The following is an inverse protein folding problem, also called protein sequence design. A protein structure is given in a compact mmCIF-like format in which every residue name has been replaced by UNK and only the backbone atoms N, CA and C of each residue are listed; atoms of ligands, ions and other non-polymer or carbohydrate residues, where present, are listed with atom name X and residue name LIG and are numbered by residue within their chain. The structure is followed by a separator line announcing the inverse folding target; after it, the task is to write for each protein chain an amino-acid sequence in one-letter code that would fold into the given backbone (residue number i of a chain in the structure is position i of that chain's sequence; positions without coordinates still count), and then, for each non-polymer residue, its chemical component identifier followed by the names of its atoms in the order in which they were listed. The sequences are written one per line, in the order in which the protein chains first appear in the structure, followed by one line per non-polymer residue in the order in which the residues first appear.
data_IF_151479099576
#
_entry.id   IF_151479099576
#
_cell.length_a   1.000
_cell.length_b   1.000
_cell.length_c   1.000
_cell.angle_alpha   90.00
_cell.angle_beta   90.00
_cell.angle_gamma   90.00
#
_symmetry.space_group_name_H-M   'P 1'
#
loop_
_entity.id
_entity.type
_entity.pdbx_description
1 polymer ?
#
# COMPACT_ATOMS: atom_id res chain seq x y z
N UNK A 1 41.12 6.97 -29.12
CA UNK A 1 40.80 6.00 -28.22
C UNK A 1 40.27 7.07 -27.45
N UNK A 2 38.75 6.72 -27.17
CA UNK A 2 38.05 7.78 -26.81
C UNK A 2 37.49 7.32 -25.11
N UNK A 3 37.87 7.93 -24.14
CA UNK A 3 37.53 7.68 -22.63
C UNK A 3 36.35 8.13 -22.55
N UNK A 4 34.99 7.31 -22.18
CA UNK A 4 34.02 8.07 -22.17
C UNK A 4 33.56 8.64 -20.57
N UNK A 5 32.91 9.70 -20.50
CA UNK A 5 32.82 10.85 -19.39
C UNK A 5 32.23 9.66 -18.67
N UNK A 6 32.31 9.43 -17.43
CA UNK A 6 31.30 8.81 -15.93
C UNK A 6 30.79 10.02 -15.59
N UNK A 7 29.79 9.78 -15.80
CA UNK A 7 28.46 10.84 -15.17
C UNK A 7 28.48 10.65 -13.71
N UNK A 8 29.20 10.95 -13.19
CA UNK A 8 28.65 10.74 -11.38
C UNK A 8 27.43 11.24 -11.10
N UNK A 9 26.35 11.39 -10.83
CA UNK A 9 24.88 11.65 -10.81
C UNK A 9 25.15 10.91 -9.13
N UNK A 10 25.65 11.49 -8.05
CA UNK A 10 25.52 11.20 -7.21
C UNK A 10 24.24 12.30 -6.57
N UNK A 11 23.23 12.26 -6.56
CA UNK A 11 21.94 12.30 -5.86
C UNK A 11 22.19 12.04 -4.41
N UNK A 12 22.73 12.86 -3.97
CA UNK A 12 22.51 12.49 -1.75
C UNK A 12 21.05 13.07 -1.57
N UNK A 13 20.92 12.06 -1.36
CA UNK A 13 19.21 12.35 -0.88
C UNK A 13 19.46 12.39 0.72
N UNK A 14 18.75 13.40 1.25
CA UNK A 14 18.82 13.89 2.79
C UNK A 14 18.61 12.76 3.44
N UNK A 15 19.49 12.11 4.29
CA UNK A 15 19.38 10.47 5.28
C UNK A 15 19.29 11.47 6.06
N UNK A 16 17.80 11.83 6.68
CA UNK A 16 17.42 12.36 8.08
C UNK A 16 17.49 11.11 9.34
N UNK A 17 18.49 10.88 9.69
CA UNK A 17 18.36 10.12 10.81
C UNK A 17 18.24 10.13 11.96
N UNK A 18 17.47 10.07 12.44
CA UNK A 18 16.68 10.37 14.18
C UNK A 18 17.68 9.66 15.10
N UNK A 19 17.64 10.09 15.67
CA UNK A 19 18.48 9.71 17.31
C UNK A 19 17.98 8.81 17.67
N UNK A 20 18.12 7.93 18.30
CA UNK A 20 17.11 6.92 19.20
C UNK A 20 16.43 7.60 20.59
N UNK A 21 17.14 8.78 20.75
CA UNK A 21 16.47 9.42 21.99
C UNK A 21 15.19 10.13 21.06
N UNK A 22 15.19 10.40 20.19
CA UNK A 22 14.53 11.12 19.58
C UNK A 22 13.25 10.66 19.16
N UNK A 23 13.76 9.06 18.58
CA UNK A 23 12.54 8.23 18.64
C UNK A 23 11.93 8.01 19.37
N UNK A 24 12.35 8.00 20.84
CA UNK A 24 11.56 7.31 21.89
C UNK A 24 10.64 8.43 22.55
N UNK A 25 11.03 9.41 22.47
CA UNK A 25 10.33 11.23 22.40
C UNK A 25 9.43 10.78 21.96
N UNK A 26 9.51 10.55 20.72
CA UNK A 26 8.00 10.96 19.75
C UNK A 26 7.02 9.80 19.97
N UNK A 27 8.03 8.48 19.87
CA UNK A 27 6.63 7.75 21.16
C UNK A 27 5.74 7.40 21.90
N UNK A 28 6.84 8.55 22.96
CA UNK A 28 5.94 9.11 23.95
C UNK A 28 5.32 10.00 23.72
N UNK A 29 5.61 10.74 22.89
CA UNK A 29 4.73 12.16 22.98
C UNK A 29 3.21 11.77 21.68
N UNK A 30 3.51 10.89 21.12
CA UNK A 30 2.29 10.07 20.66
C UNK A 30 1.30 8.96 21.33
N UNK A 31 1.98 8.08 22.29
CA UNK A 31 1.35 7.62 23.68
C UNK A 31 0.58 8.51 24.60
N UNK A 32 0.90 10.23 24.68
CA UNK A 32 0.93 11.18 25.83
C UNK A 32 -0.42 11.37 24.99
N UNK A 33 -0.51 12.13 23.79
CA UNK A 33 -1.45 12.41 23.04
C UNK A 33 -2.86 11.53 22.87
N UNK A 34 -2.53 10.63 22.84
CA UNK A 34 -3.44 9.22 22.24
C UNK A 34 -4.41 9.18 23.73
N UNK A 35 -3.49 8.90 24.70
CA UNK A 35 -4.41 9.11 26.62
C UNK A 35 -4.83 10.26 26.73
N UNK A 36 -4.44 11.52 26.26
CA UNK A 36 -5.72 13.00 26.76
C UNK A 36 -6.66 13.07 26.88
N UNK A 37 -7.41 12.15 26.11
CA UNK A 37 -8.99 12.19 26.50
C UNK A 37 -9.82 11.22 26.15
N UNK A 38 -10.52 10.55 27.21
CA UNK A 38 -11.57 9.27 27.57
C UNK A 38 -12.19 8.96 26.12
N UNK A 39 -12.38 9.66 25.07
CA UNK A 39 -12.73 9.26 23.63
C UNK A 39 -12.02 8.76 22.50
N UNK A 40 -10.80 9.58 22.90
CA UNK A 40 -9.20 9.19 22.21
C UNK A 40 -8.80 7.89 21.91
N UNK A 41 -8.92 7.24 23.28
CA UNK A 41 -8.93 5.91 24.20
C UNK A 41 -9.41 4.52 23.76
N UNK A 42 -10.84 4.96 23.85
CA UNK A 42 -11.93 4.13 23.59
C UNK A 42 -11.85 4.15 22.10
N UNK A 43 -12.28 4.64 21.13
CA UNK A 43 -11.48 4.20 19.18
C UNK A 43 -10.34 3.96 19.35
N UNK A 44 -9.23 3.70 20.26
CA UNK A 44 -7.64 3.33 19.96
C UNK A 44 -7.85 2.03 20.15
N UNK A 45 -8.68 2.09 21.38
CA UNK A 45 -8.43 0.22 22.07
C UNK A 45 -9.81 -0.86 21.02
N UNK A 46 -11.07 0.10 20.60
CA UNK A 46 -11.13 -0.76 19.25
C UNK A 46 -11.24 -0.71 18.38
N UNK A 47 -10.69 0.27 17.68
CA UNK A 47 -10.19 0.85 16.40
C UNK A 47 -9.49 -0.42 16.08
N UNK A 48 -7.80 -0.19 16.86
CA UNK A 48 -6.68 -1.24 16.58
C UNK A 48 -7.33 -3.06 17.20
N UNK A 49 -8.20 -2.96 17.68
CA UNK A 49 -8.52 -4.39 17.99
C UNK A 49 -8.33 -5.24 16.58
N UNK A 50 -8.60 -5.26 15.41
CA UNK A 50 -8.51 -6.00 14.21
C UNK A 50 -6.58 -5.87 14.34
N UNK A 51 -5.98 -5.47 14.12
CA UNK A 51 -4.20 -4.99 14.54
C UNK A 51 -4.23 -6.01 15.29
N UNK A 52 -4.36 -5.82 16.79
CA UNK A 52 -4.05 -6.88 17.42
C UNK A 52 -4.16 -8.41 17.17
N UNK A 53 -5.41 -8.74 16.74
CA UNK A 53 -5.50 -10.12 16.62
C UNK A 53 -4.58 -10.72 15.15
N UNK A 54 -4.11 -9.87 14.11
CA UNK A 54 -3.37 -10.22 13.43
C UNK A 54 -2.19 -10.34 14.55
N UNK A 55 -1.59 -9.35 15.22
CA UNK A 55 -0.38 -9.63 16.25
C UNK A 55 -0.43 -10.74 16.90
N UNK A 56 -1.61 -11.45 17.25
CA UNK A 56 -1.58 -12.58 18.76
C UNK A 56 -1.60 -13.69 17.34
N UNK A 57 -2.21 -13.71 16.49
CA UNK A 57 -2.88 -14.49 16.32
C UNK A 57 -1.73 -15.60 14.81
N UNK A 58 -1.09 -13.97 13.99
CA UNK A 58 0.12 -14.45 13.16
C UNK A 58 0.88 -13.53 13.20
N UNK A 59 1.68 -13.71 14.29
CA UNK A 59 3.17 -12.47 14.75
C UNK A 59 3.81 -12.91 13.35
N UNK A 60 3.74 -13.99 12.55
CA UNK A 60 5.35 -13.77 11.63
C UNK A 60 4.91 -13.53 10.48
N UNK A 61 4.11 -12.65 9.99
CA UNK A 61 3.09 -12.97 8.85
C UNK A 61 3.37 -11.23 8.63
N UNK A 62 4.84 -11.06 7.99
CA UNK A 62 4.90 -9.26 8.63
C UNK A 62 4.08 -8.32 7.60
N UNK A 63 3.56 -9.25 6.71
CA UNK A 63 2.92 -8.73 5.03
C UNK A 63 1.84 -8.35 5.27
N UNK A 64 1.07 -9.62 6.35
CA UNK A 64 -0.27 -9.17 6.42
C UNK A 64 -0.38 -8.24 7.40
N UNK A 65 0.67 -8.26 8.49
CA UNK A 65 0.79 -7.04 9.82
C UNK A 65 0.46 -5.70 8.89
N UNK A 66 1.74 -5.24 8.11
CA UNK A 66 1.92 -4.18 7.05
C UNK A 66 0.45 -3.75 6.30
N UNK A 67 -0.18 -4.45 5.57
CA UNK A 67 -1.30 -4.36 4.71
C UNK A 67 -2.34 -4.07 5.86
N UNK A 68 -2.77 -5.45 6.17
CA UNK A 68 -4.39 -4.91 7.16
C UNK A 68 -3.46 -3.49 8.32
N UNK A 69 -2.69 -3.35 8.66
CA UNK A 69 -2.00 -2.37 9.72
C UNK A 69 -2.31 -1.29 9.44
N UNK A 70 -1.69 -1.00 8.28
CA UNK A 70 -1.82 0.21 7.26
C UNK A 70 -3.28 0.71 7.26
N UNK A 71 -4.32 0.14 6.66
CA UNK A 71 -5.32 0.25 6.31
C UNK A 71 -6.12 0.27 7.55
N UNK A 72 -6.34 -0.31 8.76
CA UNK A 72 -6.99 -0.56 9.86
C UNK A 72 -6.33 0.64 10.91
N UNK A 73 -5.49 1.44 10.38
CA UNK A 73 -4.49 2.88 11.33
C UNK A 73 -4.80 4.15 10.54
N UNK A 74 -5.50 3.51 8.76
CA UNK A 74 -5.84 4.33 8.45
C UNK A 74 -7.28 5.09 8.35
N UNK A 75 -8.51 3.81 8.81
CA UNK A 75 -10.00 3.98 9.38
C UNK A 75 -9.90 4.26 10.48
N UNK A 76 -9.16 4.00 11.76
CA UNK A 76 -8.89 4.90 12.99
C UNK A 76 -8.57 5.92 12.72
N UNK A 77 -7.79 6.53 11.93
CA UNK A 77 -7.22 7.73 12.09
C UNK A 77 -7.72 8.93 11.33
N UNK A 78 -9.12 8.76 10.54
CA UNK A 78 -10.25 9.44 9.86
C UNK A 78 -11.48 9.70 11.13
N UNK A 79 -11.43 8.89 11.96
CA UNK A 79 -12.03 9.12 12.95
C UNK A 79 -11.75 9.77 13.98
N UNK A 80 -10.20 9.63 14.25
CA UNK A 80 -9.27 10.59 15.70
C UNK A 80 -9.68 12.45 15.27
N UNK A 81 -9.32 12.27 13.40
CA UNK A 81 -9.68 13.79 13.03
C UNK A 81 -10.88 14.21 13.37
N UNK A 82 -12.05 13.45 13.37
CA UNK A 82 -13.49 13.59 13.52
C UNK A 82 -13.08 14.29 14.70
N UNK A 83 -12.89 13.14 15.82
CA UNK A 83 -12.91 13.67 16.92
C UNK A 83 -12.57 14.86 17.74
N UNK A 84 -11.50 15.08 16.87
CA UNK A 84 -10.91 16.14 17.07
C UNK A 84 -11.07 17.31 17.06
N UNK A 85 -11.56 17.44 16.01
CA UNK A 85 -12.82 18.55 15.01
C UNK A 85 -14.02 18.69 15.89
N UNK A 86 -14.55 18.09 16.47
CA UNK A 86 -15.37 18.24 17.46
C UNK A 86 -15.47 18.38 18.82
N UNK A 87 -14.00 17.95 19.41
CA UNK A 87 -13.73 18.27 20.32
C UNK A 87 -13.48 19.99 20.20
N UNK A 88 -12.66 20.41 19.62
CA UNK A 88 -12.18 21.81 18.74
C UNK A 88 -13.33 23.01 18.77
N UNK A 89 -14.43 22.13 18.51
CA UNK A 89 -15.63 22.76 18.74
C UNK A 89 -16.89 22.84 19.59
N UNK A 90 -16.46 22.55 20.76
CA UNK A 90 -17.26 22.53 21.78
C UNK A 90 -18.63 20.82 22.05
N UNK A 91 -18.68 20.10 20.95
CA UNK A 91 -19.25 19.65 20.38
C UNK A 91 -19.35 18.26 21.31
N UNK A 92 -20.39 17.88 21.97
CA UNK A 92 -20.49 16.36 22.86
C UNK A 92 -20.06 15.41 21.89
N UNK A 93 -19.01 15.06 22.06
CA UNK A 93 -17.98 13.84 21.38
C UNK A 93 -18.88 12.37 21.94
N UNK A 94 -19.92 12.23 21.27
CA UNK A 94 -20.78 10.42 21.29
C UNK A 94 -19.94 9.74 20.40
N UNK A 95 -18.75 8.88 20.88
CA UNK A 95 -18.32 7.63 19.84
C UNK A 95 -19.51 6.32 19.60
N UNK A 96 -20.03 6.35 20.55
CA UNK A 96 -21.13 5.35 20.29
C UNK A 96 -22.40 6.10 19.69
N UNK A 97 -22.71 7.06 19.55
CA UNK A 97 -23.54 7.68 19.20
C UNK A 97 -24.19 7.96 17.40
N UNK A 98 -22.92 7.36 17.04
CA UNK A 98 -22.49 7.74 15.55
C UNK A 98 -21.92 6.32 14.63
N UNK A 99 -22.91 5.52 14.07
CA UNK A 99 -22.76 4.26 13.56
C UNK A 99 -21.91 4.19 12.27
N UNK A 100 -21.79 5.21 11.63
CA UNK A 100 -20.78 5.79 10.62
C UNK A 100 -19.64 5.74 11.37
N UNK A 101 -18.78 6.13 12.29
CA UNK A 101 -17.45 6.25 12.94
C UNK A 101 -17.21 4.91 12.93
N UNK A 102 -18.22 3.44 13.59
CA UNK A 102 -17.56 2.17 13.58
C UNK A 102 -17.49 1.53 12.51
N UNK A 103 -18.27 1.97 11.38
CA UNK A 103 -18.69 1.30 10.30
C UNK A 103 -17.24 1.87 9.44
N UNK A 104 -16.77 2.82 9.22
CA UNK A 104 -15.41 3.26 8.74
C UNK A 104 -14.60 2.73 9.45
N UNK A 105 -14.42 2.86 10.51
CA UNK A 105 -13.18 2.40 11.38
C UNK A 105 -12.87 1.06 11.03
N UNK A 106 -14.09 -0.12 11.64
CA UNK A 106 -13.92 -1.62 11.26
C UNK A 106 -13.97 -1.89 9.85
N UNK A 107 -14.38 -1.03 9.21
CA UNK A 107 -14.60 -1.39 7.20
C UNK A 107 -13.34 -1.25 6.55
N UNK A 108 -12.50 -0.29 7.00
CA UNK A 108 -11.28 -0.20 6.49
C UNK A 108 -10.67 -1.56 7.04
N UNK A 109 -10.40 -2.19 8.16
CA UNK A 109 -9.89 -2.97 8.81
C UNK A 109 -10.04 -4.04 7.99
N UNK A 110 -11.25 -4.41 7.73
CA UNK A 110 -12.12 -5.46 6.75
C UNK A 110 -11.41 -5.38 5.62
N UNK A 111 -11.63 -4.13 4.85
CA UNK A 111 -10.90 -3.97 3.64
C UNK A 111 -9.31 -4.50 3.56
N UNK A 112 -8.23 -4.35 4.97
CA UNK A 112 -7.08 -4.54 4.53
C UNK A 112 -6.75 -6.42 4.48
N UNK A 113 -7.82 -6.82 5.01
CA UNK A 113 -7.95 -8.48 4.75
C UNK A 113 -8.19 -8.76 3.82
N UNK A 114 -9.03 -7.92 3.23
CA UNK A 114 -9.58 -8.66 1.71
C UNK A 114 -8.48 -8.27 0.68
N UNK A 115 -7.77 -6.97 0.68
CA UNK A 115 -6.41 -6.75 -0.23
C UNK A 115 -5.51 -7.73 0.13
N UNK A 116 -5.56 -8.22 1.18
CA UNK A 116 -4.12 -9.61 1.83
C UNK A 116 -4.43 -10.22 0.45
N UNK A 117 -5.75 -11.20 0.94
CA UNK A 117 -6.14 -12.31 0.55
C UNK A 117 -6.31 -11.67 -1.88
N UNK A 118 -6.74 -10.97 -1.91
CA UNK A 118 -7.06 -10.75 -3.32
C UNK A 118 -6.21 -10.20 -4.29
N UNK A 119 -5.14 -9.26 -3.66
CA UNK A 119 -4.00 -8.63 -4.26
C UNK A 119 -3.68 -9.53 -4.89
N UNK A 120 -2.96 -10.75 -4.76
CA UNK A 120 -2.28 -11.58 -5.39
C UNK A 120 -2.78 -12.22 -6.59
N UNK A 121 -4.68 -12.53 -6.30
CA UNK A 121 -5.15 -12.85 -7.70
C UNK A 121 -5.10 -11.89 -8.68
N UNK A 122 -5.67 -10.32 -8.21
CA UNK A 122 -5.21 -9.14 -9.30
C UNK A 122 -3.91 -9.19 -9.79
N UNK A 123 -2.90 -9.41 -8.94
CA UNK A 123 -1.81 -9.69 -9.94
C UNK A 123 -1.45 -10.58 -10.75
N UNK A 124 -1.83 -12.13 -10.68
CA UNK A 124 -1.41 -12.66 -11.60
C UNK A 124 -2.59 -12.59 -12.71
N UNK A 125 -4.01 -11.90 -12.69
CA UNK A 125 -4.18 -11.95 -13.96
C UNK A 125 -3.72 -10.84 -14.54
N UNK A 126 -3.69 -9.37 -13.94
CA UNK A 126 -2.74 -8.22 -14.69
C UNK A 126 -1.07 -9.10 -15.55
N UNK A 127 -0.61 -9.80 -14.58
CA UNK A 127 0.21 -10.38 -14.95
C UNK A 127 0.24 -11.18 -16.26
N UNK A 128 -0.69 -11.82 -16.27
CA UNK A 128 -0.96 -12.87 -17.61
C UNK A 128 -1.49 -11.98 -18.71
N UNK A 129 -2.40 -10.80 -18.61
CA UNK A 129 -3.07 -9.59 -19.59
C UNK A 129 -1.40 -8.93 -20.30
N UNK A 130 -0.30 -8.92 -19.33
CA UNK A 130 0.41 -8.16 -19.79
C UNK A 130 1.64 -9.44 -20.33
N UNK A 131 1.65 -10.53 -20.22
CA UNK A 131 2.95 -11.45 -20.99
C UNK A 131 2.07 -11.46 -22.16
N UNK A 132 0.62 -11.55 -22.50
CA UNK A 132 -0.13 -12.04 -23.71
C UNK A 132 0.36 -10.68 -24.31
N UNK A 133 0.16 -10.04 -24.03
CA UNK A 133 0.13 -8.54 -25.01
C UNK A 133 1.65 -8.28 -25.57
N UNK A 134 2.71 -9.18 -24.77
CA UNK A 134 4.00 -9.11 -25.30
C UNK A 134 4.48 -10.24 -26.17
N UNK A 135 3.49 -11.23 -26.40
CA UNK A 135 3.76 -12.68 -27.12
C UNK A 135 3.01 -12.43 -28.10
N UNK A 136 1.45 -11.43 -28.05
CA UNK A 136 1.11 -11.06 -29.31
C UNK A 136 2.29 -9.63 -30.15
N UNK A 137 2.50 -8.95 -29.57
CA UNK A 137 3.69 -7.95 -30.08
C UNK A 137 4.86 -9.05 -30.63
N UNK A 138 4.79 -10.07 -30.44
CA UNK A 138 6.08 -10.71 -31.46
C UNK A 138 5.72 -11.36 -32.00
N UNK A 139 4.83 -12.41 -32.10
CA UNK A 139 3.92 -12.92 -33.13
C UNK A 139 3.54 -11.98 -34.22
N UNK A 140 2.85 -10.76 -34.16
CA UNK A 140 2.76 -9.99 -34.94
C UNK A 140 4.17 -9.45 -35.59
N UNK A 141 5.59 -9.63 -35.38
CA UNK A 141 6.50 -9.10 -35.66
C UNK A 141 7.26 -10.44 -36.32
N UNK A 142 7.02 -11.45 -35.93
CA UNK A 142 7.54 -12.50 -36.64
C UNK A 142 6.63 -12.82 -37.75
N UNK A 143 5.37 -12.78 -37.93
CA UNK A 143 4.28 -12.78 -39.24
C UNK A 143 4.86 -11.43 -40.09
N UNK A 144 4.99 -10.05 -39.95
CA UNK A 144 5.90 -9.40 -41.05
C UNK A 144 6.90 -9.93 -41.36
N UNK A 145 7.82 -10.70 -40.97
CA UNK A 145 9.25 -10.70 -41.05
C UNK A 145 8.99 -12.40 -42.05
N UNK A 146 8.24 -13.13 -41.84
CA UNK A 146 7.26 -13.95 -42.72
C UNK A 146 7.03 -13.03 -44.11
N UNK A 147 6.39 -12.30 -44.19
CA UNK A 147 5.61 -12.07 -45.06
C UNK A 147 6.57 -10.88 -46.06
N UNK A 148 7.70 -10.90 -45.68
CA UNK A 148 8.59 -9.60 -45.82
C UNK A 148 9.91 -10.28 -46.94
N UNK A 149 10.12 -11.91 -46.16
CA UNK A 149 10.76 -12.78 -46.50
C UNK A 149 10.84 -14.00 -47.10
N UNK A 150 9.38 -14.28 -46.64
CA UNK A 150 8.69 -15.60 -47.67
C UNK A 150 8.50 -15.07 -49.38
N UNK A 151 8.45 -14.10 -49.38
CA UNK A 151 7.91 -13.63 -51.05
C UNK A 151 9.26 -13.82 -51.76
N UNK A 152 10.06 -12.93 -51.47
CA UNK A 152 11.29 -13.08 -51.49
C UNK A 152 12.16 -14.50 -51.97
N UNK A 153 12.12 -15.49 -50.87
CA UNK A 153 12.65 -16.38 -51.22
C UNK A 153 11.87 -17.59 -52.05
N UNK A 154 11.14 -17.17 -51.89
CA UNK A 154 9.81 -18.53 -53.28
C UNK A 154 10.22 -18.04 -54.31
N UNK A 155 10.54 -16.38 -54.78
CA UNK A 155 10.58 -15.96 -56.29
C UNK A 155 12.18 -16.34 -56.43
N UNK A 156 12.90 -16.12 -55.68
CA UNK A 156 14.79 -17.00 -55.91
C UNK A 156 14.64 -18.57 -56.47
N UNK A 157 13.51 -19.51 -55.60
CA UNK A 157 13.13 -20.80 -55.97
C UNK A 157 12.73 -20.98 -57.22
N UNK A 158 12.14 -19.96 -57.80
CA UNK A 158 11.38 -20.49 -59.39
C UNK A 158 12.07 -20.23 -60.67
N UNK A 159 13.42 -19.17 -60.21
CA UNK A 159 14.36 -19.42 -61.15
C UNK A 159 15.21 -20.25 -61.85
#
# INVERSE_FOLDING_TARGET
MIKPLQRNNSHNKPKFRLNFVQKLLLIFGVIILAFSSLPIMVVLLIGLLPTLTIILTDPRNSNKLTIVGCLNFSGVFICLVRIFNQYAAGIPVSIMGNIFNIVIMLGFAALGVIFYYELPNLFIVISKASAQRRLHSIDNKLEKLTQEWGSDVISDLVK
#
